data_IF_814269104505
#
_entry.id   IF_814269104505
#
_cell.length_a   1.000
_cell.length_b   1.000
_cell.length_c   1.000
_cell.angle_alpha   90.00
_cell.angle_beta   90.00
_cell.angle_gamma   90.00
#
_symmetry.space_group_name_H-M   'P 1'
#
loop_
_entity.id
_entity.type
_entity.pdbx_description
1 polymer ?
#
# COMPACT_ATOMS: atom_id res chain seq x y z
N UNK A 1 -17.36 11.87 -11.49
CA UNK A 1 -16.92 10.76 -10.61
C UNK A 1 -16.56 9.65 -11.51
N UNK A 2 -15.86 8.87 -11.68
CA UNK A 2 -15.10 7.82 -12.28
C UNK A 2 -14.85 6.45 -11.06
N UNK A 3 -15.41 5.43 -11.61
CA UNK A 3 -14.71 4.11 -10.66
C UNK A 3 -13.78 3.87 -11.77
N UNK A 4 -13.12 2.75 -10.88
CA UNK A 4 -11.99 1.45 -11.04
C UNK A 4 -12.13 0.48 -10.41
N UNK A 5 -12.32 -0.69 -11.21
CA UNK A 5 -12.34 -2.14 -10.56
C UNK A 5 -10.48 -2.76 -10.86
N UNK A 6 -10.36 -2.84 -9.44
CA UNK A 6 -9.16 -3.39 -9.43
C UNK A 6 -9.09 -5.27 -8.91
N UNK A 7 -8.27 -6.25 -9.32
CA UNK A 7 -8.73 -7.37 -8.54
C UNK A 7 -7.26 -7.87 -7.68
N UNK A 8 -8.30 -8.41 -6.72
CA UNK A 8 -7.40 -9.31 -5.31
C UNK A 8 -6.29 -9.52 -5.32
N UNK A 9 -6.38 -11.02 -6.75
CA UNK A 9 -5.45 -11.50 -7.03
C UNK A 9 -4.14 -10.99 -8.01
N UNK A 10 -4.41 -9.40 -8.06
CA UNK A 10 -3.15 -8.86 -8.72
C UNK A 10 -2.73 -8.07 -7.02
N UNK A 11 -3.67 -6.95 -7.31
CA UNK A 11 -3.12 -5.75 -5.84
C UNK A 11 -4.15 -6.45 -4.50
N UNK A 12 -3.24 -6.39 -3.18
CA UNK A 12 -3.29 -6.67 -1.81
C UNK A 12 -3.95 -5.37 -1.19
N UNK A 13 -5.02 -5.51 -0.28
CA UNK A 13 -5.31 -4.27 0.34
C UNK A 13 -4.81 -2.86 0.91
N UNK A 14 -2.70 -3.99 1.07
CA UNK A 14 -2.20 -3.06 1.67
C UNK A 14 -1.37 -1.93 0.71
N UNK A 15 -1.35 -2.26 -0.57
CA UNK A 15 -1.16 -1.65 -1.72
C UNK A 15 -2.21 -0.37 -2.48
N UNK A 16 -3.60 -1.12 -2.17
CA UNK A 16 -4.55 -0.38 -2.67
C UNK A 16 -4.72 0.75 -1.14
N UNK A 17 -4.86 0.51 0.33
CA UNK A 17 -4.97 1.02 1.43
C UNK A 17 -3.62 2.28 1.61
N UNK A 18 -2.67 1.89 1.05
CA UNK A 18 -1.63 2.98 0.84
C UNK A 18 -1.65 4.17 0.11
N UNK A 19 -1.82 3.47 -1.18
CA UNK A 19 -2.10 4.44 -2.56
C UNK A 19 -3.16 5.47 -2.54
N UNK A 20 -4.44 4.96 -2.18
CA UNK A 20 -5.78 5.73 -1.30
C UNK A 20 -5.33 6.45 -0.40
N UNK A 21 -4.10 6.36 0.85
CA UNK A 21 -4.10 7.17 1.45
C UNK A 21 -3.43 8.86 0.91
N UNK A 22 -2.75 8.49 0.21
CA UNK A 22 -1.77 9.84 -0.59
C UNK A 22 -2.69 10.60 -1.36
N UNK A 23 -3.93 9.38 -1.98
CA UNK A 23 -4.89 10.61 -2.95
C UNK A 23 -5.98 11.62 -2.62
N UNK A 24 -5.64 11.42 -1.02
CA UNK A 24 -6.59 12.23 0.06
C UNK A 24 -5.95 13.87 -0.23
N UNK A 25 -5.13 14.24 -0.55
CA UNK A 25 -4.63 15.71 -0.74
C UNK A 25 -4.94 16.26 -2.17
N UNK A 26 -5.74 15.31 -3.24
CA UNK A 26 -5.84 15.57 -3.92
C UNK A 26 -6.96 15.45 -4.97
N UNK A 27 -8.02 14.20 -4.11
CA UNK A 27 -9.28 13.93 -4.51
C UNK A 27 -9.92 13.19 -3.46
N UNK A 28 -10.92 13.45 -2.93
CA UNK A 28 -11.93 12.51 -2.41
C UNK A 28 -11.98 11.28 -2.78
N UNK A 29 -11.93 10.10 -2.21
CA UNK A 29 -12.16 8.83 -2.60
C UNK A 29 -12.91 7.94 -1.92
N UNK A 30 -13.69 6.65 -2.52
CA UNK A 30 -14.46 6.04 -1.73
C UNK A 30 -13.60 4.22 -2.30
N UNK A 31 -13.86 3.38 -0.93
CA UNK A 31 -13.24 2.08 -1.11
C UNK A 31 -14.22 1.45 -0.86
N UNK A 32 -15.04 0.65 -2.26
CA UNK A 32 -15.92 -0.62 -1.33
C UNK A 32 -14.98 -2.25 -1.77
N UNK A 33 -14.97 -2.66 -0.96
CA UNK A 33 -14.83 -4.64 -0.97
C UNK A 33 -15.77 -4.93 -1.46
N UNK A 34 -15.55 -5.86 -2.76
CA UNK A 34 -16.19 -7.13 -2.65
C UNK A 34 -15.38 -8.19 -2.80
N UNK A 35 -15.67 -9.78 -3.47
CA UNK A 35 -15.18 -11.12 -2.86
C UNK A 35 -14.08 -10.74 -3.54
N UNK A 36 -13.90 -10.41 -5.14
CA UNK A 36 -12.93 -10.68 -6.28
C UNK A 36 -12.13 -9.23 -6.80
N UNK A 37 -12.77 -8.29 -6.16
CA UNK A 37 -12.38 -7.17 -6.69
C UNK A 37 -12.46 -5.89 -4.92
N UNK A 38 -11.51 -4.95 -5.21
CA UNK A 38 -11.45 -3.47 -4.72
C UNK A 38 -12.37 -2.48 -5.70
N UNK A 39 -13.30 -1.68 -5.73
CA UNK A 39 -14.06 -1.17 -6.72
C UNK A 39 -13.85 0.72 -5.72
N UNK A 40 -13.16 1.60 -6.32
CA UNK A 40 -12.62 2.80 -6.03
C UNK A 40 -13.23 3.23 -6.83
N UNK A 41 -14.01 4.75 -5.83
CA UNK A 41 -14.66 5.57 -6.62
C UNK A 41 -14.03 6.86 -6.16
N UNK A 42 -13.75 8.12 -7.82
CA UNK A 42 -13.25 8.94 -7.04
C UNK A 42 -14.15 10.64 -7.80
N UNK A 43 -14.05 11.19 -6.40
CA UNK A 43 -14.90 12.80 -7.09
C UNK A 43 -14.16 13.34 -7.92
N UNK A 44 -12.68 13.96 -8.24
CA UNK A 44 -12.72 14.10 -9.15
C UNK A 44 -11.76 13.04 -10.27
N UNK A 45 -11.52 12.99 -11.23
CA UNK A 45 -10.81 11.81 -12.11
C UNK A 45 -10.29 12.56 -13.60
N UNK A 46 -9.52 13.69 -13.18
CA UNK A 46 -8.77 14.29 -13.86
C UNK A 46 -7.30 13.68 -14.14
N UNK A 47 -6.74 14.03 -15.19
CA UNK A 47 -5.57 13.38 -15.91
C UNK A 47 -4.81 13.19 -14.88
N UNK A 48 -4.13 14.38 -14.13
CA UNK A 48 -3.47 14.20 -13.10
C UNK A 48 -3.63 13.14 -11.74
N UNK A 49 -5.03 13.51 -11.51
CA UNK A 49 -5.79 12.45 -10.15
C UNK A 49 -4.97 10.78 -10.97
N UNK A 50 -5.63 10.69 -11.80
CA UNK A 50 -5.58 8.76 -12.79
C UNK A 50 -3.97 8.68 -12.67
N UNK A 51 -3.05 9.88 -13.26
CA UNK A 51 -1.57 9.36 -13.16
C UNK A 51 -1.14 9.28 -12.01
N UNK A 52 -1.29 10.14 -11.32
CA UNK A 52 -0.68 9.81 -10.04
C UNK A 52 -1.60 8.45 -8.79
N UNK A 53 -2.42 8.29 -9.09
CA UNK A 53 -3.10 6.93 -8.29
C UNK A 53 -2.22 5.74 -9.10
N UNK A 54 -2.41 6.06 -10.56
CA UNK A 54 -1.34 4.47 -11.24
C UNK A 54 0.30 4.33 -10.07
N UNK A 55 0.71 5.60 -10.60
CA UNK A 55 2.13 6.23 -10.14
C UNK A 55 1.83 5.64 -8.73
N UNK A 56 1.30 5.53 -7.74
CA UNK A 56 1.57 5.18 -6.08
C UNK A 56 0.97 3.62 -6.33
N UNK A 57 0.00 3.05 -6.84
CA UNK A 57 -0.38 2.25 -7.13
C UNK A 57 0.99 1.01 -7.58
N UNK A 58 1.86 1.82 -8.47
CA UNK A 58 2.98 0.84 -9.18
C UNK A 58 4.41 0.95 -7.66
N UNK A 59 4.31 2.19 -7.28
CA UNK A 59 5.34 1.96 -5.88
C UNK A 59 4.59 1.50 -4.63
N UNK A 60 3.75 1.45 -4.68
CA UNK A 60 3.34 0.31 -3.50
C UNK A 60 3.46 -1.30 -3.49
N UNK A 61 3.00 -1.75 -4.58
CA UNK A 61 3.29 -3.01 -5.28
C UNK A 61 4.66 -3.36 -5.65
N UNK A 62 5.49 -2.60 -5.37
CA UNK A 62 7.03 -2.78 -5.60
C UNK A 62 7.27 -2.92 -3.78
N UNK A 63 6.76 -1.81 -3.40
CA UNK A 63 7.08 -2.04 -1.57
C UNK A 63 7.22 -2.81 -1.23
N UNK A 64 5.59 -3.73 -1.89
CA UNK A 64 5.30 -4.77 -0.66
C UNK A 64 6.23 -5.89 -1.50
N UNK A 65 6.56 -6.22 -2.95
CA UNK A 65 7.31 -7.41 -3.35
C UNK A 65 8.98 -6.98 -2.45
N UNK A 66 9.22 -6.04 -2.19
CA UNK A 66 10.63 -5.74 -1.65
C UNK A 66 10.41 -6.28 -0.21
N UNK A 67 9.00 -5.98 0.83
CA UNK A 67 9.08 -5.98 1.85
C UNK A 67 8.80 -7.43 2.55
N UNK A 68 8.54 -8.36 1.11
CA UNK A 68 8.19 -10.12 1.58
C UNK A 68 9.32 -10.54 0.99
N UNK A 69 10.65 -10.23 0.10
CA UNK A 69 12.16 -10.49 0.21
C UNK A 69 12.79 -9.86 0.79
N UNK A 70 12.73 -8.64 1.88
CA UNK A 70 13.56 -8.52 3.11
C UNK A 70 12.94 -8.51 4.61
N UNK A 71 11.73 -8.74 3.98
CA UNK A 71 11.37 -9.00 5.92
C UNK A 71 11.80 -9.98 6.72
N UNK A 72 12.10 -10.97 6.58
CA UNK A 72 13.19 -12.14 7.35
C UNK A 72 14.65 -11.31 7.83
N UNK A 73 15.11 -10.46 7.06
CA UNK A 73 16.38 -10.16 6.79
C UNK A 73 15.97 -8.69 8.02
N UNK A 74 15.42 -8.42 8.19
CA UNK A 74 14.85 -6.88 8.97
C UNK A 74 14.85 -7.58 10.09
N UNK A 75 13.40 -8.05 10.01
CA UNK A 75 13.16 -8.84 11.91
C UNK A 75 14.02 -9.83 12.08
N UNK A 76 15.41 -10.14 11.44
CA UNK A 76 16.79 -10.51 11.97
C UNK A 76 17.24 -9.89 12.68
N UNK A 77 17.48 -8.76 11.73
CA UNK A 77 18.37 -7.36 12.20
C UNK A 77 18.04 -6.59 13.79
N UNK A 78 16.50 -6.61 13.73
CA UNK A 78 15.86 -6.03 15.17
C UNK A 78 15.65 -7.15 16.51
N UNK A 79 15.89 -8.33 15.58
CA UNK A 79 16.07 -9.35 17.03
C UNK A 79 17.02 -8.99 17.85
N UNK A 80 18.12 -9.22 17.09
CA UNK A 80 19.44 -9.17 17.08
C UNK A 80 20.18 -7.66 17.77
N UNK A 81 19.71 -6.54 17.47
CA UNK A 81 19.59 -5.18 17.90
C UNK A 81 18.95 -5.49 19.86
N UNK A 82 17.63 -5.98 19.89
CA UNK A 82 16.49 -5.84 20.88
C UNK A 82 17.73 -6.86 22.10
N UNK A 83 17.80 -8.02 21.64
CA UNK A 83 18.63 -8.73 22.49
C UNK A 83 20.16 -8.65 23.06
N UNK A 84 20.83 -7.55 21.79
CA UNK A 84 22.22 -7.08 22.42
C UNK A 84 21.94 -5.57 23.66
N UNK A 85 20.38 -5.10 23.46
CA UNK A 85 20.10 -4.29 24.40
C UNK A 85 19.55 -5.00 25.93
N UNK A 86 18.95 -6.06 25.50
CA UNK A 86 18.30 -7.01 26.50
C UNK A 86 19.38 -7.42 27.61
N UNK A 87 20.91 -7.40 26.82
CA UNK A 87 21.86 -8.17 27.63
C UNK A 87 22.39 -6.85 28.02
N UNK A 88 22.51 -5.65 28.23
CA UNK A 88 23.26 -4.77 28.79
C UNK A 88 22.37 -4.00 29.71
N UNK A 89 21.23 -4.08 29.77
CA UNK A 89 20.45 -3.77 30.82
C UNK A 89 19.75 -4.96 31.80
N UNK A 90 20.36 -5.99 31.96
CA UNK A 90 20.39 -7.23 32.94
C UNK A 90 21.72 -6.96 33.56
#
# INVERSE_FOLDING_TARGET
MCERTLKKDVYSEWVIRNSLYWMTSLTQWKLCEDISSWTISFENDGPECLYEFERLLNDYALREKLQHKTGALRDSIVHKVLRSVDERLS
#
